data_IF_137824110507
#
_entry.id   IF_137824110507
#
_cell.length_a   1.000
_cell.length_b   1.000
_cell.length_c   1.000
_cell.angle_alpha   90.00
_cell.angle_beta   90.00
_cell.angle_gamma   90.00
#
_symmetry.space_group_name_H-M   'P 1'
#
loop_
_entity.id
_entity.type
_entity.pdbx_description
1 polymer ?
#
# COMPACT_ATOMS: atom_id res chain seq x y z
N UNK A 1 15.09 -8.96 -12.27
CA UNK A 1 15.87 -8.72 -11.17
C UNK A 1 14.08 -8.21 -10.32
N UNK A 2 13.74 -9.08 -9.24
CA UNK A 2 12.49 -9.30 -8.77
C UNK A 2 12.54 -8.67 -7.84
N UNK A 3 12.41 -7.18 -7.48
CA UNK A 3 12.14 -6.57 -6.13
C UNK A 3 11.82 -6.98 -5.41
N UNK A 4 12.07 -7.72 -3.76
CA UNK A 4 11.30 -8.38 -3.14
C UNK A 4 10.29 -6.64 -3.01
N UNK A 5 9.45 -7.04 -3.38
CA UNK A 5 8.10 -5.62 -2.91
C UNK A 5 7.94 -5.47 -1.50
N UNK A 6 7.95 -4.71 -0.86
CA UNK A 6 7.43 -4.23 0.67
C UNK A 6 5.91 -4.41 0.89
N UNK A 7 5.41 -4.75 -0.17
CA UNK A 7 3.76 -5.17 -0.41
C UNK A 7 2.96 -6.06 -1.02
N UNK A 8 2.98 -7.02 -0.05
CA UNK A 8 2.22 -8.64 -0.31
C UNK A 8 1.13 -8.61 -1.33
N UNK A 9 0.99 -8.92 -2.17
CA UNK A 9 0.12 -9.06 -3.87
C UNK A 9 -0.08 -8.04 -4.14
N UNK A 10 0.91 -6.71 -4.51
CA UNK A 10 1.07 -5.70 -5.01
C UNK A 10 -0.06 -5.27 -6.71
N UNK A 11 0.38 -6.74 -7.56
CA UNK A 11 -0.56 -6.46 -8.39
C UNK A 11 -1.83 -6.91 -8.59
N UNK A 12 -2.09 -7.25 -7.41
CA UNK A 12 -3.62 -7.28 -7.62
C UNK A 12 -4.63 -6.15 -6.47
N UNK A 13 -3.26 -5.18 -6.21
CA UNK A 13 -4.24 -4.65 -5.40
C UNK A 13 -4.90 -3.36 -6.23
N UNK A 14 -6.16 -3.11 -5.65
CA UNK A 14 -6.99 -1.75 -6.46
C UNK A 14 -5.99 -0.14 -6.09
N UNK A 15 -6.57 0.65 -6.64
CA UNK A 15 -5.42 1.75 -6.80
C UNK A 15 -5.80 2.75 -5.20
N UNK A 16 -6.94 2.60 -4.80
CA UNK A 16 -7.23 2.97 -3.79
C UNK A 16 -6.61 2.56 -2.26
N UNK A 17 -6.48 0.88 -2.62
CA UNK A 17 -5.51 0.14 -1.71
C UNK A 17 -3.99 0.60 -1.52
N UNK A 18 -3.37 0.52 -2.79
CA UNK A 18 -2.19 1.81 -3.17
C UNK A 18 -1.89 3.15 -2.86
N UNK A 19 -2.82 3.72 -2.35
CA UNK A 19 -2.96 5.06 -2.04
C UNK A 19 -2.96 5.10 -0.31
N UNK A 20 -3.63 4.06 0.35
CA UNK A 20 -3.33 4.19 1.29
C UNK A 20 -2.23 3.67 2.37
N UNK A 21 -1.77 2.32 1.68
CA UNK A 21 -0.43 1.49 2.05
C UNK A 21 0.72 2.37 1.66
N UNK A 22 1.07 3.39 0.80
CA UNK A 22 1.81 4.50 0.43
C UNK A 22 2.20 5.29 1.73
N UNK A 23 0.97 6.03 2.16
CA UNK A 23 1.32 6.59 3.36
C UNK A 23 1.94 6.26 4.64
N UNK A 24 2.19 5.00 4.70
CA UNK A 24 2.97 4.15 5.52
C UNK A 24 4.45 3.67 5.22
N UNK A 25 4.74 3.63 4.10
CA UNK A 25 6.15 3.40 3.41
C UNK A 25 7.32 4.46 3.50
N UNK A 26 8.41 3.86 4.04
CA UNK A 26 9.73 4.66 4.44
C UNK A 26 10.40 4.99 2.60
N UNK A 27 10.82 6.23 2.60
CA UNK A 27 11.48 6.34 1.37
C UNK A 27 12.01 5.13 0.42
N UNK A 28 12.92 4.75 1.23
CA UNK A 28 13.41 3.31 0.52
C UNK A 28 12.65 2.27 -0.51
N UNK A 29 11.45 2.17 0.92
CA UNK A 29 9.88 1.55 0.50
C UNK A 29 9.47 1.74 -0.64
N UNK A 30 9.79 3.45 -0.67
CA UNK A 30 8.53 4.01 -1.60
C UNK A 30 9.16 3.90 -3.11
N UNK A 31 10.80 4.12 -3.21
CA UNK A 31 11.57 4.14 -4.63
C UNK A 31 11.37 2.56 -5.14
N UNK A 32 11.47 1.29 -4.02
CA UNK A 32 11.12 0.12 -4.57
C UNK A 32 10.11 0.32 -5.18
N UNK A 33 9.05 0.50 -5.15
CA UNK A 33 7.69 0.45 -5.93
C UNK A 33 7.85 0.74 -6.91
N UNK A 34 8.73 2.34 -6.94
CA UNK A 34 8.23 2.89 -8.15
C UNK A 34 9.08 2.23 -9.23
N UNK A 35 10.53 1.55 -8.96
CA UNK A 35 11.33 1.16 -9.61
C UNK A 35 10.78 -0.17 -10.03
N UNK A 36 10.19 -0.54 -9.19
CA UNK A 36 9.06 -1.93 -9.80
C UNK A 36 7.94 -2.05 -10.86
N UNK A 37 7.31 -1.02 -10.24
CA UNK A 37 6.15 -0.51 -10.92
C UNK A 37 6.44 0.03 -12.61
N UNK A 38 7.21 1.24 -12.65
CA UNK A 38 7.95 1.47 -14.05
C UNK A 38 8.33 0.19 -14.87
N UNK A 39 9.21 -0.71 -14.60
CA UNK A 39 9.99 -2.02 -14.85
C UNK A 39 8.67 -2.79 -15.13
N UNK A 40 7.51 -3.07 -14.68
CA UNK A 40 6.22 -4.31 -14.64
C UNK A 40 4.93 -3.45 -15.53
N UNK A 41 4.32 -3.07 -14.47
CA UNK A 41 2.68 -2.60 -15.26
C UNK A 41 2.83 -1.32 -15.71
N UNK A 42 3.71 -0.34 -15.43
CA UNK A 42 3.63 1.21 -15.64
C UNK A 42 2.15 1.64 -15.77
N UNK A 43 1.51 1.31 -14.76
CA UNK A 43 0.11 1.85 -14.33
C UNK A 43 0.68 3.69 -14.55
N UNK A 44 0.35 4.15 -15.35
CA UNK A 44 0.41 5.75 -14.76
C UNK A 44 -0.33 6.50 -13.62
N UNK A 45 -1.39 5.88 -13.29
CA UNK A 45 -1.87 6.84 -11.74
C UNK A 45 -1.36 6.16 -10.85
N UNK A 46 -0.86 4.95 -10.47
CA UNK A 46 0.27 4.21 -9.60
C UNK A 46 1.13 5.25 -9.19
N UNK A 47 2.22 5.24 -10.62
CA UNK A 47 3.60 6.01 -10.24
C UNK A 47 3.30 7.82 -10.12
N UNK A 48 2.11 8.13 -10.56
CA UNK A 48 1.72 9.38 -9.79
C UNK A 48 1.75 9.25 -8.85
N UNK A 49 1.03 8.78 -7.50
CA UNK A 49 0.81 8.41 -6.59
C UNK A 49 1.89 8.16 -5.95
N UNK A 50 3.07 7.18 -6.64
CA UNK A 50 4.21 7.05 -5.69
C UNK A 50 5.11 8.04 -6.01
N UNK A 51 5.35 8.88 -6.35
CA UNK A 51 6.18 9.99 -6.89
C UNK A 51 6.02 11.28 -6.34
N UNK A 52 4.65 11.10 -5.80
CA UNK A 52 3.98 12.60 -5.11
C UNK A 52 4.23 11.60 -3.46
N UNK A 53 4.27 10.73 -3.44
CA UNK A 53 4.56 10.33 -1.65
C UNK A 53 5.68 10.39 -1.57
N UNK A 54 7.09 10.37 -3.05
CA UNK A 54 8.64 10.48 -2.49
C UNK A 54 8.89 12.05 -2.38
N UNK A 55 7.91 12.55 -3.01
CA UNK A 55 8.33 14.05 -2.86
C UNK A 55 7.42 14.89 -1.51
N UNK A 56 7.00 13.87 -0.90
CA UNK A 56 6.46 14.40 0.21
C UNK A 56 7.70 13.65 1.20
N UNK A 57 8.42 12.37 1.23
CA UNK A 57 8.97 12.35 2.27
C UNK A 57 10.42 13.23 1.95
N UNK A 58 10.67 13.53 0.89
CA UNK A 58 11.52 14.25 0.54
C UNK A 58 11.62 16.16 1.39
N UNK A 59 10.28 16.24 1.47
CA UNK A 59 9.99 17.71 1.89
C UNK A 59 10.01 17.38 3.60
N UNK A 60 10.46 16.04 3.99
CA UNK A 60 10.37 15.92 5.22
C UNK A 60 9.36 15.51 6.31
N UNK A 61 7.94 15.04 5.60
CA UNK A 61 7.09 14.61 6.07
C UNK A 61 7.47 12.40 6.73
N UNK A 62 6.94 12.51 7.54
CA UNK A 62 6.97 11.19 8.10
C UNK A 62 6.00 10.10 7.67
N UNK A 63 6.47 8.67 7.96
CA UNK A 63 5.54 7.30 7.15
C UNK A 63 4.68 8.00 8.27
N UNK A 64 3.47 7.13 8.16
CA UNK A 64 2.26 6.80 9.19
C UNK A 64 2.34 6.09 10.09
N UNK A 65 1.73 5.80 11.39
CA UNK A 65 2.78 4.70 12.16
C UNK A 65 1.46 4.05 11.69
N UNK A 66 1.78 3.01 10.94
CA UNK A 66 0.72 1.49 10.56
C UNK A 66 1.78 0.61 9.62
N UNK A 67 1.59 -1.03 9.94
CA UNK A 67 2.42 -2.22 9.43
C UNK A 67 1.47 -1.77 7.69
N UNK A 68 2.29 -1.56 6.39
CA UNK A 68 1.35 -1.46 5.34
C UNK A 68 1.09 -2.50 4.76
N UNK A 69 1.98 -3.83 5.35
CA UNK A 69 1.72 -5.08 5.18
C UNK A 69 0.64 -5.90 5.75
N UNK A 70 0.18 -5.55 7.06
CA UNK A 70 -1.04 -5.61 7.06
C UNK A 70 -2.30 -5.54 6.33
N UNK A 71 -2.89 -6.31 5.91
CA UNK A 71 -3.89 -6.30 5.68
C UNK A 71 -5.01 -6.19 6.23
N UNK A 72 -6.09 -5.14 6.36
CA UNK A 72 -7.08 -5.17 7.56
C UNK A 72 -7.36 -6.64 7.75
N UNK A 73 -7.56 -7.38 8.93
CA UNK A 73 -8.22 -8.63 9.27
C UNK A 73 -9.68 -7.47 9.11
N UNK A 74 -10.46 -8.42 8.28
CA UNK A 74 -11.70 -7.99 7.98
C UNK A 74 -12.29 -9.28 9.36
N UNK A 75 -12.03 -9.30 10.38
CA UNK A 75 -12.35 -10.18 11.90
C UNK A 75 -14.04 -9.68 11.60
N UNK A 76 -14.35 -10.70 10.58
CA UNK A 76 -16.00 -10.87 10.30
C UNK A 76 -16.65 -10.86 11.63
N UNK A 77 -17.23 -10.13 11.72
CA UNK A 77 -17.96 -10.19 13.35
C UNK A 77 -19.38 -10.50 12.71
N UNK A 78 -19.81 -12.06 13.13
CA UNK A 78 -20.45 -12.99 12.90
C UNK A 78 -21.19 -12.70 14.12
N UNK A 79 -22.08 -12.07 14.46
CA UNK A 79 -23.49 -11.71 15.29
C UNK A 79 -23.95 -13.22 15.54
N UNK A 80 -24.15 -13.81 16.26
CA UNK A 80 -25.07 -14.81 16.58
C UNK A 80 -26.42 -14.30 17.11
N UNK A 81 -27.07 -13.92 15.62
CA UNK A 81 -28.24 -13.48 15.93
C UNK A 81 -28.92 -14.74 17.06
N UNK A 82 -29.30 -14.16 18.10
CA UNK A 82 -30.38 -14.59 19.17
C UNK A 82 -31.84 -14.81 18.72
N UNK A 83 -32.08 -16.06 17.84
CA UNK A 83 -33.41 -16.65 18.08
C UNK A 83 -33.54 -17.17 19.22
N UNK A 84 -34.28 -17.06 20.42
CA UNK A 84 -35.59 -16.67 20.70
C UNK A 84 -36.99 -17.61 19.62
N UNK A 85 -37.13 -18.83 20.30
CA UNK A 85 -38.33 -19.53 20.82
C UNK A 85 -38.63 -20.15 22.18
#
# INVERSE_FOLDING_TARGET
MSAELPLPSYDEMSLGDIQHKVRSLTMDEVEAVLTYEAGHAARVPVLEIVEARMRELEGGAEPSPGDPRRSPDIVANQTPRRGRT
#
